data_IF_585732315780
#
_entry.id   IF_585732315780
#
_cell.length_a   1.000
_cell.length_b   1.000
_cell.length_c   1.000
_cell.angle_alpha   90.00
_cell.angle_beta   90.00
_cell.angle_gamma   90.00
#
_symmetry.space_group_name_H-M   'P 1'
#
loop_
_entity.id
_entity.type
_entity.pdbx_description
1 polymer ?
#
# COMPACT_ATOMS: atom_id res chain seq x y z
N UNK A 1 -7.08 -0.73 -14.98
CA UNK A 1 -7.72 -0.10 -13.85
C UNK A 1 -7.30 0.74 -12.92
N UNK A 2 -6.84 0.05 -11.95
CA UNK A 2 -6.30 0.62 -10.52
C UNK A 2 -4.79 1.61 -10.36
N UNK A 3 -4.18 1.25 -11.73
CA UNK A 3 -2.69 1.90 -11.90
C UNK A 3 -3.27 3.42 -12.67
N UNK A 4 -4.05 3.59 -13.60
CA UNK A 4 -5.10 4.24 -13.89
C UNK A 4 -5.48 5.31 -12.86
N UNK A 5 -6.34 4.97 -12.18
CA UNK A 5 -7.18 5.50 -11.27
C UNK A 5 -5.87 6.55 -10.16
N UNK A 6 -5.14 5.34 -9.85
CA UNK A 6 -3.80 5.79 -9.02
C UNK A 6 -3.46 7.62 -9.10
N UNK A 7 -2.74 7.19 -10.66
CA UNK A 7 -2.17 8.10 -11.28
C UNK A 7 -3.11 9.83 -10.93
N UNK A 8 -4.31 9.04 -11.59
CA UNK A 8 -5.33 10.39 -11.41
C UNK A 8 -5.45 10.86 -9.57
N UNK A 9 -5.17 10.22 -9.00
CA UNK A 9 -5.81 10.64 -7.68
C UNK A 9 -4.54 11.27 -7.14
N UNK A 10 -3.10 10.76 -7.48
CA UNK A 10 -1.87 11.60 -7.48
C UNK A 10 -2.03 13.30 -7.94
N UNK A 11 -2.24 12.91 -9.09
CA UNK A 11 -2.36 14.09 -10.07
C UNK A 11 -3.25 15.27 -9.12
N UNK A 12 -4.40 15.15 -8.37
CA UNK A 12 -5.24 15.48 -8.32
C UNK A 12 -4.98 16.06 -6.63
N UNK A 13 -4.41 15.25 -6.41
CA UNK A 13 -3.57 15.61 -5.01
C UNK A 13 -2.55 16.99 -4.92
N UNK A 14 -1.58 16.57 -6.17
CA UNK A 14 -0.87 17.32 -6.74
C UNK A 14 -0.99 18.76 -6.59
N UNK A 15 -2.59 19.39 -7.40
CA UNK A 15 -3.16 20.05 -7.91
C UNK A 15 -3.04 20.95 -6.86
N UNK A 16 -4.31 20.13 -5.47
CA UNK A 16 -4.60 20.92 -4.30
C UNK A 16 -3.27 20.94 -3.07
N UNK A 17 -2.47 21.03 -3.71
CA UNK A 17 -0.97 20.97 -2.69
C UNK A 17 -1.11 19.92 -1.38
N UNK A 18 -1.87 18.45 -1.49
CA UNK A 18 -2.07 17.87 -0.44
C UNK A 18 -0.59 16.61 -0.84
N UNK A 19 -0.13 16.22 0.42
CA UNK A 19 0.73 14.78 -0.09
C UNK A 19 -0.08 13.25 -0.58
N UNK A 20 -0.35 12.65 -1.28
CA UNK A 20 -0.32 11.70 -1.77
C UNK A 20 0.27 10.34 -1.85
N UNK A 21 0.22 9.49 -1.44
CA UNK A 21 1.09 7.87 -1.93
C UNK A 21 0.46 7.02 -2.24
N UNK A 22 0.86 5.77 -2.30
CA UNK A 22 0.62 4.39 -2.76
C UNK A 22 1.45 3.26 -1.23
N UNK A 23 0.11 2.40 -1.65
CA UNK A 23 0.58 0.76 -0.84
C UNK A 23 -0.18 0.24 -1.66
N UNK A 24 1.24 -0.55 -1.89
CA UNK A 24 0.45 -2.19 -3.24
C UNK A 24 0.24 -2.86 -2.27
N UNK A 25 -1.30 -3.11 -2.02
CA UNK A 25 -1.49 -4.07 -1.11
C UNK A 25 -1.93 -5.53 -1.38
N UNK A 26 -1.89 -6.95 -0.84
CA UNK A 26 -2.42 -8.20 -0.90
C UNK A 26 -1.97 -8.61 -2.63
N UNK A 27 -0.66 -8.40 -2.84
CA UNK A 27 0.28 -8.31 -4.07
C UNK A 27 0.72 -9.68 -3.91
N UNK A 28 1.58 -10.51 -4.80
CA UNK A 28 2.06 -11.35 -5.05
C UNK A 28 3.69 -11.15 -5.65
N UNK A 29 4.60 -11.53 -5.61
CA UNK A 29 5.84 -11.20 -6.27
C UNK A 29 5.86 -10.23 -7.41
N UNK A 30 5.08 -11.46 -8.56
CA UNK A 30 4.83 -10.60 -10.00
C UNK A 30 4.04 -9.54 -10.31
N UNK A 31 3.06 -9.61 -9.41
CA UNK A 31 2.36 -8.46 -9.51
C UNK A 31 2.74 -7.29 -8.82
N UNK A 32 3.50 -7.13 -7.71
CA UNK A 32 4.48 -5.90 -7.18
C UNK A 32 5.24 -5.98 -8.42
N UNK A 33 5.95 -6.36 -8.69
CA UNK A 33 7.10 -6.38 -9.47
C UNK A 33 6.54 -5.33 -10.91
N UNK A 34 5.29 -5.84 -11.44
CA UNK A 34 4.47 -5.20 -12.30
C UNK A 34 4.18 -3.88 -12.15
N UNK A 35 3.77 -4.00 -11.30
CA UNK A 35 2.95 -2.47 -10.47
C UNK A 35 4.03 -1.62 -10.32
N UNK A 36 5.26 -2.11 -9.21
CA UNK A 36 6.40 -0.92 -9.30
C UNK A 36 6.93 -0.82 -10.70
N UNK A 37 6.70 -1.26 -11.51
CA UNK A 37 7.33 -0.66 -13.08
C UNK A 37 6.44 0.38 -13.83
N UNK A 38 4.95 0.57 -12.84
CA UNK A 38 4.23 1.32 -13.24
C UNK A 38 4.43 2.79 -13.00
N UNK A 39 4.44 2.63 -11.92
CA UNK A 39 3.83 4.09 -10.64
C UNK A 39 5.07 4.44 -10.18
N UNK A 40 5.66 5.72 -9.75
CA UNK A 40 6.33 6.36 -9.17
C UNK A 40 6.74 5.78 -7.41
N UNK A 41 7.90 5.09 -8.02
CA UNK A 41 8.26 4.33 -6.82
C UNK A 41 8.55 5.31 -5.54
N UNK A 42 8.90 6.44 -5.37
CA UNK A 42 9.07 7.60 -4.45
C UNK A 42 7.48 7.75 -3.70
N UNK A 43 6.56 8.13 -4.41
CA UNK A 43 5.23 7.49 -3.77
C UNK A 43 4.76 6.05 -3.25
N UNK A 44 5.16 5.09 -3.49
CA UNK A 44 5.31 3.95 -3.04
C UNK A 44 5.46 4.04 -1.60
N UNK A 45 4.71 3.79 -0.47
CA UNK A 45 4.96 3.24 1.00
C UNK A 45 5.35 2.30 2.05
N UNK A 46 4.77 1.31 1.17
CA UNK A 46 4.58 -0.20 1.39
C UNK A 46 4.38 -1.43 0.54
N UNK A 47 4.74 -2.10 0.06
CA UNK A 47 4.23 -3.20 -0.54
C UNK A 47 4.07 -4.14 0.94
N UNK A 48 2.64 -4.58 0.37
CA UNK A 48 1.78 -5.59 1.83
C UNK A 48 1.92 -7.05 0.54
N UNK A 49 2.29 -8.03 0.80
CA UNK A 49 2.24 -9.25 0.24
C UNK A 49 0.83 -9.52 0.47
N UNK A 50 0.23 -10.66 -0.73
CA UNK A 50 -0.74 -11.69 -0.26
C UNK A 50 -0.43 -12.29 1.04
N UNK A 51 -1.45 -12.30 2.00
CA UNK A 51 -1.61 -13.58 3.05
C UNK A 51 -2.47 -14.18 2.88
N UNK A 52 -2.41 -15.63 2.66
CA UNK A 52 -3.49 -16.88 2.91
C UNK A 52 -4.01 -16.75 3.90
N UNK A 53 -3.10 -16.66 5.11
CA UNK A 53 -3.89 -16.91 6.64
C UNK A 53 -4.71 -15.68 6.64
N UNK A 54 -4.41 -14.56 6.47
CA UNK A 54 -5.54 -13.23 6.54
C UNK A 54 -6.42 -13.30 5.35
N UNK A 55 -6.49 -13.78 4.62
CA UNK A 55 -7.51 -14.18 3.65
C UNK A 55 -8.51 -15.02 4.04
N UNK A 56 -8.45 -16.30 4.63
CA UNK A 56 -9.15 -17.60 5.50
C UNK A 56 -9.15 -16.72 6.29
N UNK A 57 -8.68 -16.00 7.46
CA UNK A 57 -9.89 -15.47 8.73
C UNK A 57 -10.85 -14.37 8.55
N UNK A 58 -10.10 -13.48 7.39
CA UNK A 58 -11.18 -12.51 7.09
C UNK A 58 -12.53 -13.51 6.57
N UNK A 59 -12.50 -14.55 5.92
CA UNK A 59 -13.45 -15.43 4.68
C UNK A 59 -14.13 -16.08 6.62
N UNK A 60 -13.75 -16.01 7.14
CA UNK A 60 -14.49 -16.96 8.36
C UNK A 60 -15.02 -15.84 9.82
N UNK A 61 -14.52 -14.51 9.35
CA UNK A 61 -14.86 -13.58 10.27
C UNK A 61 -14.11 -13.65 11.80
N UNK A 62 -12.84 -14.09 11.79
CA UNK A 62 -11.88 -14.92 12.56
C UNK A 62 -11.11 -13.29 12.64
N UNK A 63 -10.85 -13.40 14.32
CA UNK A 63 -9.33 -11.87 14.54
C UNK A 63 -8.65 -12.14 13.68
N UNK A 64 -7.69 -11.32 12.92
CA UNK A 64 -6.30 -11.39 11.61
C UNK A 64 -5.16 -10.97 13.45
N UNK A 65 -5.13 -12.34 13.72
CA UNK A 65 -3.56 -12.18 15.08
C UNK A 65 -2.40 -12.48 13.75
N UNK A 66 -2.60 -11.62 12.81
CA UNK A 66 -0.66 -11.80 11.85
C UNK A 66 -0.06 -11.04 11.67
N UNK A 67 1.75 -10.87 12.40
CA UNK A 67 2.11 -9.91 12.29
C UNK A 67 2.81 -9.83 10.64
N UNK A 68 2.49 -8.99 10.10
CA UNK A 68 3.01 -7.99 8.90
C UNK A 68 4.14 -7.27 9.37
N UNK A 69 5.33 -7.48 9.15
CA UNK A 69 6.49 -6.58 9.22
C UNK A 69 6.23 -5.43 8.19
N UNK A 70 5.62 -5.61 7.08
CA UNK A 70 4.95 -4.61 6.11
C UNK A 70 4.50 -3.47 6.73
N UNK A 71 3.14 -4.18 7.48
CA UNK A 71 2.11 -2.93 8.48
C UNK A 71 2.97 -2.38 9.37
N UNK A 72 4.04 -2.81 10.09
CA UNK A 72 5.06 -2.06 11.02
C UNK A 72 5.65 -1.18 10.49
N UNK A 73 6.57 -1.38 9.71
CA UNK A 73 7.29 -0.87 9.10
C UNK A 73 6.72 0.41 8.13
N UNK A 74 5.14 -0.01 7.71
CA UNK A 74 3.96 0.93 7.27
C UNK A 74 3.83 2.58 8.31
N UNK A 75 3.64 1.98 9.35
CA UNK A 75 3.22 2.82 10.60
C UNK A 75 4.26 3.83 10.73
N UNK A 76 5.38 3.15 10.62
CA UNK A 76 6.68 3.82 11.29
C UNK A 76 6.99 5.14 10.67
N UNK A 77 6.33 4.20 9.02
CA UNK A 77 6.51 5.74 8.01
C UNK A 77 5.99 6.74 7.36
N UNK A 78 4.66 6.25 8.41
CA UNK A 78 3.24 7.22 8.15
C UNK A 78 3.81 8.06 9.38
N UNK A 79 4.20 7.56 10.58
CA UNK A 79 4.40 8.44 12.16
C UNK A 79 5.38 9.16 12.12
N UNK A 80 6.90 9.24 10.87
CA UNK A 80 7.93 9.83 10.69
C UNK A 80 7.17 11.45 9.66
N UNK A 81 5.74 10.54 8.52
CA UNK A 81 5.82 12.00 7.96
C UNK A 81 5.02 12.80 8.90
N UNK A 82 3.77 12.65 10.12
CA UNK A 82 3.28 13.56 10.71
C UNK A 82 4.27 13.93 11.74
N UNK A 83 5.28 13.79 11.53
CA UNK A 83 6.21 14.53 12.62
C UNK A 83 6.95 15.81 12.07
N UNK A 84 6.42 16.03 11.20
CA UNK A 84 6.99 17.32 9.82
C UNK A 84 6.37 18.47 9.97
#
# INVERSE_FOLDING_TARGET
>A
ESVRLSKLILEMAGKLGKPAYLVLNKVDREAARLLLEQVDKEKVLAVIPQSREIFLACLKGEEVDVQLGEVEKLADRLLSLLSR
#
